data_IF_827971797477
#
_entry.id   IF_827971797477
#
_cell.length_a   1.000
_cell.length_b   1.000
_cell.length_c   1.000
_cell.angle_alpha   90.00
_cell.angle_beta   90.00
_cell.angle_gamma   90.00
#
_symmetry.space_group_name_H-M   'P 1'
#
loop_
_entity.id
_entity.type
_entity.pdbx_description
1 polymer ?
#
# COMPACT_ATOMS: atom_id res chain seq x y z
N UNK A 1 12.80 21.42 11.14
CA UNK A 1 12.84 21.66 9.30
C UNK A 1 13.09 20.07 9.38
N UNK A 2 12.17 19.39 8.90
CA UNK A 2 12.60 18.18 8.48
C UNK A 2 12.30 17.67 7.15
N UNK A 3 13.42 17.59 6.14
CA UNK A 3 14.28 16.80 4.94
C UNK A 3 12.79 15.85 4.67
N UNK A 4 11.66 16.05 4.49
CA UNK A 4 10.58 15.17 3.75
C UNK A 4 11.66 14.89 2.47
N UNK A 5 11.98 13.72 2.48
CA UNK A 5 12.82 12.81 1.30
C UNK A 5 11.82 12.00 1.14
N UNK A 6 10.10 12.27 0.22
CA UNK A 6 9.33 11.96 -0.73
C UNK A 6 9.98 11.34 -1.44
N UNK A 7 9.59 9.76 -1.68
CA UNK A 7 8.83 8.79 -2.18
C UNK A 7 8.30 7.95 -1.53
N UNK A 8 6.97 8.45 -0.90
CA UNK A 8 5.57 7.77 -0.49
C UNK A 8 6.30 6.50 0.69
N UNK A 9 6.21 7.07 1.90
CA UNK A 9 6.20 5.86 3.24
C UNK A 9 4.97 5.16 2.86
N UNK A 10 5.28 4.17 1.74
CA UNK A 10 4.06 3.16 1.76
C UNK A 10 4.19 1.94 2.63
N UNK A 11 5.49 1.67 3.30
CA UNK A 11 5.46 0.86 4.19
C UNK A 11 4.73 1.16 6.02
N UNK A 12 4.88 2.70 6.30
CA UNK A 12 4.37 3.33 7.33
C UNK A 12 2.64 3.38 7.13
N UNK A 13 1.97 2.97 5.93
CA UNK A 13 0.83 3.04 5.39
C UNK A 13 0.31 1.87 5.59
N UNK A 14 1.12 0.47 5.41
CA UNK A 14 0.84 -0.91 5.35
C UNK A 14 0.65 -1.63 6.87
N UNK A 15 1.69 -1.04 7.86
CA UNK A 15 1.88 -0.77 9.18
C UNK A 15 0.31 -0.61 9.53
N UNK A 16 0.22 0.72 9.46
CA UNK A 16 -1.13 1.46 10.07
C UNK A 16 -2.24 0.85 9.83
N UNK A 17 -2.16 0.49 8.45
CA UNK A 17 -3.31 -0.48 8.28
C UNK A 17 -3.58 -1.87 8.61
N UNK A 18 -2.76 -2.52 9.41
CA UNK A 18 -2.50 -3.66 9.57
C UNK A 18 -3.14 -3.98 10.71
N UNK A 19 -2.28 -2.66 11.80
CA UNK A 19 -3.53 -2.74 12.91
C UNK A 19 -4.62 -2.31 12.79
N UNK A 20 -5.57 -1.63 11.92
CA UNK A 20 -6.74 -1.00 11.86
C UNK A 20 -7.53 -2.50 11.23
N UNK A 21 -7.07 -3.28 10.56
CA UNK A 21 -7.65 -4.65 10.07
C UNK A 21 -7.48 -5.66 11.14
N UNK A 22 -6.60 -6.02 12.05
CA UNK A 22 -6.48 -6.58 13.02
C UNK A 22 -7.83 -6.52 14.01
N UNK A 23 -7.82 -5.16 14.24
CA UNK A 23 -8.98 -4.41 14.90
C UNK A 23 -10.01 -4.69 14.32
N UNK A 24 -10.53 -5.24 13.05
CA UNK A 24 -11.86 -5.78 12.72
C UNK A 24 -12.20 -4.66 11.80
N UNK A 25 -11.66 -3.49 11.47
CA UNK A 25 -11.63 -2.43 10.97
C UNK A 25 -11.97 -2.74 9.39
N UNK A 26 -12.87 -2.49 8.58
CA UNK A 26 -13.07 -2.64 6.99
C UNK A 26 -12.38 -1.82 6.28
N UNK A 27 -11.15 -2.21 5.76
CA UNK A 27 -10.15 -1.03 4.96
C UNK A 27 -9.41 -2.40 3.71
N UNK A 28 -9.83 -1.32 2.82
CA UNK A 28 -8.67 -1.94 1.35
C UNK A 28 -7.72 -0.92 1.08
N UNK A 29 -6.36 -1.11 0.76
CA UNK A 29 -5.68 -0.61 0.10
C UNK A 29 -5.62 -1.21 -1.45
N UNK A 30 -5.48 0.24 -2.50
CA UNK A 30 -5.05 -0.02 -3.78
C UNK A 30 -3.69 0.86 -4.17
N UNK A 31 -2.86 0.18 -3.86
CA UNK A 31 -1.53 0.86 -5.11
C UNK A 31 -2.06 0.81 -6.49
N UNK A 32 -1.51 2.47 -6.91
CA UNK A 32 -2.06 2.96 -8.78
C UNK A 32 -0.64 3.18 -9.35
N UNK A 33 -0.31 2.53 -9.93
CA UNK A 33 1.05 2.87 -10.80
C UNK A 33 2.28 1.74 -9.99
N UNK A 34 3.51 1.36 -11.03
CA UNK A 34 4.46 0.99 -10.93
C UNK A 34 5.38 0.86 -10.47
N UNK A 35 6.48 0.11 -10.08
CA UNK A 35 7.94 0.78 -9.42
C UNK A 35 8.43 -0.28 -9.04
N UNK A 36 10.15 0.30 -8.33
CA UNK A 36 10.79 -0.95 -8.04
C UNK A 36 10.19 -1.38 -6.57
N UNK A 37 9.45 -0.42 -5.90
CA UNK A 37 9.17 -0.79 -4.96
C UNK A 37 8.11 -1.90 -4.62
N UNK A 38 7.13 -2.27 -5.69
CA UNK A 38 5.82 -3.00 -5.37
C UNK A 38 6.19 -4.52 -4.55
N UNK A 39 7.09 -5.23 -5.09
CA UNK A 39 7.75 -6.24 -4.74
C UNK A 39 8.20 -6.78 -3.30
N UNK A 40 8.87 -4.88 -2.25
CA UNK A 40 9.13 -4.99 -0.99
C UNK A 40 7.77 -4.96 -0.40
N UNK A 41 6.93 -3.79 -1.15
CA UNK A 41 5.60 -3.58 -0.52
C UNK A 41 4.50 -4.80 -0.77
N UNK A 42 4.46 -5.76 -1.45
CA UNK A 42 3.97 -7.29 -1.14
C UNK A 42 4.45 -8.20 -0.41
N UNK A 43 5.60 -8.18 -0.21
CA UNK A 43 6.68 -9.16 0.93
C UNK A 43 5.99 -8.40 2.77
N UNK A 44 6.00 -6.91 2.55
CA UNK A 44 5.49 -6.32 3.82
C UNK A 44 3.42 -6.79 4.17
N UNK A 45 3.10 -6.55 2.95
CA UNK A 45 1.64 -7.27 2.99
C UNK A 45 1.72 -8.68 3.58
N UNK A 46 2.58 -9.61 3.11
CA UNK A 46 2.48 -10.84 3.33
C UNK A 46 3.07 -10.74 4.72
N UNK A 47 4.03 -10.10 5.24
CA UNK A 47 4.44 -10.58 7.04
C UNK A 47 3.49 -9.80 7.14
N UNK A 48 2.57 -8.88 7.46
CA UNK A 48 1.46 -8.33 8.07
C UNK A 48 0.18 -9.29 8.35
N UNK A 49 0.26 -9.89 7.08
CA UNK A 49 -0.69 -11.16 7.00
C UNK A 49 -2.38 -10.31 6.65
N UNK A 50 -1.90 -9.48 5.37
CA UNK A 50 -3.30 -8.35 4.97
C UNK A 50 -3.50 -8.63 3.31
N UNK A 51 -2.29 -9.39 2.86
CA UNK A 51 -2.10 -9.49 1.60
C UNK A 51 -3.70 -9.44 0.66
N UNK A 52 -4.70 -10.00 1.29
CA UNK A 52 -6.07 -10.31 1.09
C UNK A 52 -6.65 -8.68 0.86
N UNK A 53 -6.19 -7.53 1.49
CA UNK A 53 -6.53 -6.35 2.33
C UNK A 53 -6.12 -5.12 0.73
N UNK A 54 -4.51 -5.54 0.23
CA UNK A 54 -3.77 -4.87 -0.17
C UNK A 54 -3.81 -5.22 -1.43
N UNK A 55 -4.09 -4.62 -2.64
CA UNK A 55 -4.71 -4.61 -3.98
C UNK A 55 -3.39 -3.42 -4.75
N UNK A 56 -2.60 -4.01 -6.28
CA UNK A 56 -1.42 -3.77 -6.44
C UNK A 56 -2.09 -3.96 -8.19
N UNK A 57 -2.57 -2.68 -8.51
CA UNK A 57 -2.91 -2.53 -10.25
C UNK A 57 -1.76 -2.12 -10.80
N UNK A 58 -0.82 -1.90 -10.61
CA UNK A 58 0.46 -1.78 -11.60
C UNK A 58 0.35 -0.81 -12.39
N UNK A 59 0.78 -0.09 -13.12
CA UNK A 59 0.97 1.38 -13.80
C UNK A 59 -0.36 1.49 -14.87
N UNK A 60 -1.06 2.58 -14.89
CA UNK A 60 -1.89 2.59 -15.68
C UNK A 60 -1.57 3.75 -16.09
N UNK A 61 -2.19 4.03 -17.28
CA UNK A 61 -1.51 5.04 -18.30
C UNK A 61 -3.20 5.46 -18.65
N UNK A 62 -4.57 4.64 -18.37
CA UNK A 62 -5.66 5.61 -18.40
C UNK A 62 -6.19 5.65 -16.83
N UNK A 63 -6.56 6.81 -16.54
CA UNK A 63 -7.15 6.87 -15.26
C UNK A 63 -8.20 7.64 -15.73
N UNK A 64 -9.55 6.40 -15.86
CA UNK A 64 -11.03 7.05 -16.33
C UNK A 64 -11.48 6.55 -15.22
N UNK A 65 -11.03 7.61 -14.30
CA UNK A 65 -12.32 7.47 -13.01
C UNK A 65 -13.94 7.73 -14.03
N UNK A 66 -14.49 6.78 -13.15
CA UNK A 66 -16.27 7.34 -13.65
C UNK A 66 -16.82 8.31 -13.97
#
# INVERSE_FOLDING_TARGET
VGRFNQVKNYPMLLHAAGHLIKNGEKLHIIFIGGGTEESHLRGLATELGITEFVHFLGFQTKINMF
#
